data_IF_013445125426
#
_entry.id   IF_013445125426
#
_cell.length_a   1.000
_cell.length_b   1.000
_cell.length_c   1.000
_cell.angle_alpha   90.00
_cell.angle_beta   90.00
_cell.angle_gamma   90.00
#
_symmetry.space_group_name_H-M   'P 1'
#
loop_
_entity.id
_entity.type
_entity.pdbx_description
1 polymer ?
#
# COMPACT_ATOMS: atom_id res chain seq x y z
N UNK A 1 1.46 -23.35 -51.51
CA UNK A 1 3.07 -23.02 -50.68
C UNK A 1 2.59 -21.60 -50.30
N UNK A 2 2.79 -21.46 -49.14
CA UNK A 2 2.15 -19.91 -48.16
C UNK A 2 3.61 -18.97 -48.42
N UNK A 3 2.71 -17.92 -49.14
CA UNK A 3 4.18 -16.83 -49.17
C UNK A 3 3.71 -16.20 -47.93
N UNK A 4 5.24 -15.38 -48.02
CA UNK A 4 5.86 -14.71 -46.34
C UNK A 4 5.61 -13.47 -46.80
N UNK A 5 4.39 -12.45 -46.00
CA UNK A 5 3.80 -11.16 -45.91
C UNK A 5 5.38 -10.55 -45.71
N UNK A 6 5.50 -9.21 -46.64
CA UNK A 6 6.47 -8.45 -46.67
C UNK A 6 6.33 -7.52 -45.51
N UNK A 7 6.95 -7.30 -44.67
CA UNK A 7 7.02 -6.19 -43.66
C UNK A 7 7.13 -5.09 -44.14
N UNK A 8 6.44 -3.63 -43.73
CA UNK A 8 6.07 -2.75 -44.48
C UNK A 8 7.46 -1.60 -43.52
N UNK A 9 8.13 -0.78 -44.64
CA UNK A 9 9.26 0.00 -43.64
C UNK A 9 8.30 0.54 -42.45
N UNK A 10 9.07 1.03 -41.81
CA UNK A 10 8.61 2.31 -40.67
C UNK A 10 9.21 3.54 -41.05
N UNK A 11 8.47 5.07 -41.43
CA UNK A 11 8.71 5.73 -41.66
C UNK A 11 9.81 6.51 -40.74
N UNK A 12 10.86 7.33 -41.27
CA UNK A 12 11.57 8.07 -40.88
C UNK A 12 11.53 9.43 -40.12
N UNK A 13 11.80 9.63 -39.08
CA UNK A 13 11.71 10.58 -37.77
C UNK A 13 11.97 11.85 -38.26
N UNK A 14 11.66 12.48 -39.25
CA UNK A 14 11.90 13.58 -39.13
C UNK A 14 10.28 14.11 -39.61
N UNK A 15 9.39 13.67 -40.37
CA UNK A 15 8.05 14.01 -40.92
C UNK A 15 7.28 14.59 -39.23
N UNK A 16 7.37 13.94 -38.37
CA UNK A 16 6.67 14.27 -37.23
C UNK A 16 7.09 15.72 -36.62
N UNK A 17 8.03 16.07 -36.99
CA UNK A 17 8.68 17.61 -36.30
C UNK A 17 7.34 18.96 -36.60
N UNK A 18 7.04 18.75 -37.61
CA UNK A 18 5.77 19.47 -38.23
C UNK A 18 4.56 19.64 -37.79
N UNK A 19 3.93 18.91 -37.42
CA UNK A 19 2.18 18.19 -36.68
C UNK A 19 2.09 19.03 -35.00
N UNK A 20 3.29 19.06 -34.78
CA UNK A 20 3.24 20.10 -33.24
C UNK A 20 3.84 21.35 -33.10
N UNK A 21 3.87 21.94 -33.75
CA UNK A 21 4.04 23.44 -33.50
C UNK A 21 2.73 24.33 -33.30
N UNK A 22 1.83 24.12 -33.76
CA UNK A 22 0.51 25.03 -33.68
C UNK A 22 -0.90 25.46 -32.53
N UNK A 23 -0.03 24.29 -31.37
CA UNK A 23 -1.05 24.55 -29.89
C UNK A 23 -0.20 24.82 -28.51
N UNK A 24 0.34 26.02 -28.54
CA UNK A 24 1.03 26.36 -27.80
C UNK A 24 0.53 27.19 -26.76
N UNK A 25 -0.14 26.79 -25.65
CA UNK A 25 -1.56 27.57 -25.15
C UNK A 25 -0.85 29.29 -24.42
N UNK A 26 -1.65 30.22 -24.36
CA UNK A 26 -0.98 31.14 -24.32
C UNK A 26 -0.29 31.48 -22.50
N UNK A 27 0.79 32.24 -22.73
CA UNK A 27 1.54 32.11 -21.33
C UNK A 27 1.24 32.51 -20.85
N UNK A 28 0.77 31.61 -19.40
CA UNK A 28 0.46 32.03 -18.25
C UNK A 28 1.00 33.40 -17.64
N UNK A 29 0.37 34.42 -17.16
CA UNK A 29 0.77 35.17 -16.50
C UNK A 29 0.55 34.92 -15.16
N UNK A 30 2.06 34.33 -14.12
CA UNK A 30 1.93 33.80 -12.88
C UNK A 30 0.84 35.07 -12.17
N UNK A 31 -0.32 34.94 -11.77
CA UNK A 31 -0.87 35.89 -10.91
C UNK A 31 -0.97 34.81 -9.52
N UNK A 32 -0.34 35.45 -8.82
CA UNK A 32 -0.35 34.94 -7.49
C UNK A 32 -1.44 34.57 -6.50
N UNK A 33 -1.58 33.50 -6.39
CA UNK A 33 -2.85 32.93 -5.72
C UNK A 33 -3.07 33.72 -4.52
N UNK A 34 -4.34 34.19 -4.12
CA UNK A 34 -4.26 34.90 -2.91
C UNK A 34 -3.61 33.80 -1.62
N UNK A 35 -3.11 34.46 -0.74
CA UNK A 35 -2.88 33.97 0.55
C UNK A 35 -4.28 33.44 1.52
N UNK A 36 -4.34 31.85 1.30
CA UNK A 36 -5.47 31.11 2.36
C UNK A 36 -5.49 31.71 3.55
N UNK A 37 -6.70 32.14 3.91
CA UNK A 37 -6.81 32.51 5.12
C UNK A 37 -5.97 31.57 6.12
N UNK A 38 -6.00 32.45 7.34
CA UNK A 38 -4.96 32.09 8.51
C UNK A 38 -5.96 30.77 9.25
N UNK A 39 -7.23 30.97 9.06
CA UNK A 39 -8.66 29.86 9.44
C UNK A 39 -8.33 28.44 8.71
N UNK A 40 -7.70 28.72 7.28
CA UNK A 40 -7.68 27.89 6.07
C UNK A 40 -6.46 27.05 6.48
N UNK A 41 -5.40 27.33 6.88
CA UNK A 41 -4.14 27.24 7.18
C UNK A 41 -4.30 26.10 8.83
N UNK A 42 -5.77 26.28 9.25
CA UNK A 42 -5.27 26.08 10.54
C UNK A 42 -6.06 24.80 10.75
N UNK A 43 -7.40 24.62 9.46
CA UNK A 43 -8.55 23.27 9.33
C UNK A 43 -7.13 22.52 8.73
N UNK A 44 -6.33 22.80 8.09
CA UNK A 44 -4.92 21.79 7.78
C UNK A 44 -4.48 21.08 8.52
N UNK A 45 -3.66 21.93 9.28
CA UNK A 45 -2.63 21.72 10.56
C UNK A 45 -3.06 21.26 11.98
N UNK A 46 -4.72 21.13 12.04
CA UNK A 46 -5.12 19.85 13.04
C UNK A 46 -4.79 18.54 12.96
N UNK A 47 -4.97 18.03 11.34
CA UNK A 47 -4.52 16.78 11.10
C UNK A 47 -3.41 16.09 11.31
N UNK A 48 -3.14 16.32 12.55
CA UNK A 48 -1.44 14.77 12.72
C UNK A 48 -1.73 13.88 11.46
N UNK A 49 -0.65 14.06 10.71
CA UNK A 49 -0.21 13.44 9.91
C UNK A 49 0.07 12.05 9.85
N UNK A 50 -1.24 11.49 9.63
CA UNK A 50 -1.24 9.87 9.92
C UNK A 50 -0.88 9.45 8.58
N UNK A 51 0.21 8.30 8.56
CA UNK A 51 0.93 7.60 7.63
C UNK A 51 -0.34 6.69 6.84
N UNK A 52 -0.60 7.89 5.77
CA UNK A 52 -1.09 7.63 4.50
C UNK A 52 -0.72 6.27 4.35
N UNK A 53 -1.74 5.02 3.77
CA UNK A 53 -1.72 4.19 2.83
C UNK A 53 -0.91 4.34 2.03
N UNK A 54 -0.18 3.52 0.84
CA UNK A 54 0.59 3.65 -0.19
C UNK A 54 -0.54 3.80 -1.44
N UNK A 55 -1.71 3.35 -0.99
CA UNK A 55 -2.79 3.50 -2.47
C UNK A 55 -2.93 4.65 -2.04
N UNK A 56 -3.23 5.32 -1.22
CA UNK A 56 -3.57 6.82 -1.17
C UNK A 56 -2.47 7.63 -1.62
N UNK A 57 -2.86 7.75 -3.02
CA UNK A 57 -1.51 8.70 -3.75
C UNK A 57 -2.68 10.36 -4.06
N UNK A 58 -1.58 11.22 -4.52
CA UNK A 58 -1.94 12.31 -4.77
C UNK A 58 -2.13 12.74 -6.17
N UNK A 59 -3.36 13.76 -6.58
CA UNK A 59 -3.36 13.86 -8.03
C UNK A 59 -2.38 14.23 -8.71
N UNK A 60 -2.17 13.82 -9.91
CA UNK A 60 -0.85 14.19 -10.59
C UNK A 60 0.50 13.15 -10.00
N UNK A 61 0.54 12.73 -9.00
CA UNK A 61 1.87 11.98 -8.36
C UNK A 61 1.66 10.47 -9.18
N UNK A 62 3.00 9.95 -9.43
CA UNK A 62 3.01 8.46 -10.00
C UNK A 62 4.29 7.71 -8.24
N UNK A 63 3.64 7.14 -8.05
CA UNK A 63 4.35 5.85 -7.61
C UNK A 63 5.74 5.57 -7.72
N UNK A 64 6.50 6.08 -7.05
CA UNK A 64 8.44 5.51 -7.20
C UNK A 64 8.43 3.70 -7.73
N UNK A 65 8.98 3.62 -8.74
CA UNK A 65 9.21 2.34 -9.09
C UNK A 65 10.69 1.92 -9.51
N UNK A 66 10.80 0.50 -8.40
CA UNK A 66 12.20 -0.13 -8.22
C UNK A 66 12.21 -1.20 -8.87
N UNK A 67 13.37 -1.63 -9.34
CA UNK A 67 13.52 -3.27 -9.46
C UNK A 67 13.68 -3.43 -8.50
N UNK A 68 13.30 -5.04 -8.13
CA UNK A 68 13.37 -6.09 -7.16
C UNK A 68 14.94 -6.62 -7.26
N UNK A 69 15.70 -6.37 -6.03
CA UNK A 69 16.86 -6.61 -5.75
C UNK A 69 16.93 -8.36 -4.89
N UNK A 70 15.87 -8.60 -4.68
CA UNK A 70 15.52 -9.18 -3.57
C UNK A 70 15.18 -10.91 -4.34
N UNK A 71 14.22 -10.97 -5.05
CA UNK A 71 13.35 -11.48 -5.74
C UNK A 71 13.34 -11.96 -7.30
N UNK A 72 13.43 -11.08 -7.59
CA UNK A 72 13.31 -11.34 -9.67
C UNK A 72 13.96 -10.46 -10.45
N UNK A 73 14.67 -9.40 -10.35
CA UNK A 73 15.13 -8.68 -10.93
C UNK A 73 13.94 -7.62 -11.72
N UNK A 74 12.46 -7.97 -11.52
CA UNK A 74 11.77 -7.33 -12.81
C UNK A 74 11.01 -6.32 -11.44
N UNK A 75 10.30 -5.61 -11.86
CA UNK A 75 9.27 -4.26 -10.85
C UNK A 75 7.62 -5.48 -10.81
N UNK A 76 7.66 -4.84 -9.31
CA UNK A 76 6.48 -4.93 -8.75
C UNK A 76 5.56 -3.47 -8.66
N UNK A 77 4.43 -4.15 -8.81
CA UNK A 77 3.19 -3.00 -8.69
C UNK A 77 3.41 -3.09 -7.27
N UNK A 78 3.31 -1.62 -6.66
CA UNK A 78 2.85 -1.27 -5.25
C UNK A 78 1.58 -1.58 -4.39
N UNK A 79 0.59 -1.86 -5.36
CA UNK A 79 -0.78 -2.48 -5.22
C UNK A 79 -1.11 -3.29 -4.76
N UNK A 80 -0.23 -4.14 -5.41
CA UNK A 80 -0.87 -5.88 -5.43
C UNK A 80 0.43 -6.60 -4.67
N UNK A 81 -0.28 -7.52 -4.90
CA UNK A 81 0.57 -8.58 -4.30
C UNK A 81 1.25 -9.39 -5.55
N UNK A 82 1.96 -10.28 -5.74
CA UNK A 82 2.41 -10.79 -6.88
C UNK A 82 1.60 -12.15 -7.18
N UNK A 83 0.69 -12.46 -6.24
CA UNK A 83 -0.72 -13.59 -6.89
C UNK A 83 -1.64 -12.72 -7.71
N UNK A 84 -1.77 -11.75 -7.47
CA UNK A 84 -2.71 -10.78 -8.21
C UNK A 84 -1.94 -10.29 -9.10
N UNK A 85 -0.39 -9.74 -9.08
CA UNK A 85 0.13 -9.18 -10.12
C UNK A 85 1.08 -9.47 -10.64
N UNK A 86 1.80 -10.32 -10.79
CA UNK A 86 3.29 -11.01 -11.20
C UNK A 86 4.30 -9.55 -11.51
N UNK A 87 5.54 -9.88 -11.60
CA UNK A 87 6.78 -9.12 -11.30
C UNK A 87 6.48 -8.65 -13.27
N UNK A 88 7.10 -7.71 -13.76
CA UNK A 88 7.08 -7.31 -14.92
C UNK A 88 7.88 -6.23 -15.04
N UNK A 89 8.50 -6.09 -16.60
CA UNK A 89 9.05 -4.50 -16.56
C UNK A 89 8.61 -3.35 -16.79
N UNK A 90 9.28 -2.65 -16.92
CA UNK A 90 9.12 -0.74 -15.90
C UNK A 90 7.66 -0.78 -16.91
N UNK A 91 7.54 -0.60 -18.37
CA UNK A 91 6.48 0.10 -19.24
C UNK A 91 4.68 -0.89 -18.79
N UNK A 92 4.72 -2.12 -18.56
CA UNK A 92 3.92 -2.93 -18.49
C UNK A 92 3.44 -2.60 -16.71
N UNK A 93 4.16 -2.36 -15.99
CA UNK A 93 3.71 -1.94 -14.59
C UNK A 93 3.27 -0.35 -14.66
N UNK A 94 3.79 0.42 -14.89
CA UNK A 94 3.66 2.04 -15.11
C UNK A 94 2.28 1.77 -16.14
N UNK A 95 1.59 1.00 -17.13
CA UNK A 95 0.49 0.76 -17.73
C UNK A 95 -0.96 0.28 -16.93
N UNK A 96 -0.07 -1.27 -16.00
CA UNK A 96 -1.02 -1.32 -14.77
C UNK A 96 -1.23 -0.19 -13.79
N UNK A 97 -0.13 0.33 -13.02
CA UNK A 97 -0.55 1.33 -12.26
C UNK A 97 -1.44 2.74 -12.95
N UNK A 98 -1.57 2.90 -13.86
CA UNK A 98 -2.64 3.86 -14.69
C UNK A 98 -3.78 3.62 -14.96
N UNK A 99 -3.99 2.02 -14.75
CA UNK A 99 -5.22 1.25 -14.39
C UNK A 99 -6.05 1.45 -13.43
N UNK A 100 -4.85 1.72 -12.33
CA UNK A 100 -5.21 1.88 -10.79
C UNK A 100 -5.82 3.16 -10.26
N UNK A 101 -4.88 3.94 -11.15
CA UNK A 101 -5.44 5.71 -11.03
C UNK A 101 -6.13 6.07 -11.49
N UNK A 102 -6.69 5.28 -12.77
CA UNK A 102 -7.74 5.56 -13.42
C UNK A 102 -8.93 5.18 -13.17
N UNK A 103 -9.33 4.00 -12.46
CA UNK A 103 -10.38 3.45 -11.66
C UNK A 103 -10.52 3.90 -10.28
N UNK A 104 -9.63 4.52 -9.66
CA UNK A 104 -9.03 4.59 -8.65
C UNK A 104 -10.43 5.71 -8.01
N UNK A 105 -10.95 6.00 -6.95
CA UNK A 105 -11.73 7.00 -6.16
C UNK A 105 -11.36 8.34 -6.00
N UNK A 106 -11.45 9.23 -6.92
CA UNK A 106 -10.98 10.74 -6.58
C UNK A 106 -11.38 11.12 -5.40
N UNK A 107 -10.71 11.93 -4.65
CA UNK A 107 -11.28 12.60 -3.53
C UNK A 107 -10.60 13.51 -2.83
N UNK A 108 -10.48 15.02 -3.07
CA UNK A 108 -10.17 16.41 -2.80
C UNK A 108 -8.61 16.07 -3.47
N UNK A 109 -7.34 16.23 -2.76
CA UNK A 109 -6.15 16.02 -3.29
C UNK A 109 -5.75 15.09 -3.69
N UNK A 110 -6.67 14.20 -3.57
CA UNK A 110 -6.38 12.20 -3.77
C UNK A 110 -6.97 11.70 -4.64
N UNK A 111 -6.57 10.41 -5.05
CA UNK A 111 -6.43 9.12 -5.95
C UNK A 111 -6.44 7.87 -4.87
N UNK A 112 -7.71 7.37 -4.33
CA UNK A 112 -7.75 6.16 -3.45
C UNK A 112 -7.73 4.99 -4.28
N UNK A 113 -6.62 4.40 -4.55
CA UNK A 113 -6.57 3.14 -6.10
C UNK A 113 -7.03 1.74 -4.63
N UNK A 114 -7.45 1.09 -5.43
CA UNK A 114 -7.95 -0.10 -5.05
C UNK A 114 -6.57 -1.13 -4.81
N UNK A 115 -6.34 -1.37 -3.46
CA UNK A 115 -5.92 -2.13 -2.80
C UNK A 115 -5.61 -3.90 -3.20
N UNK A 116 -4.29 -4.67 -3.08
CA UNK A 116 -4.65 -6.29 -3.52
C UNK A 116 -3.11 -6.49 -2.65
N UNK A 117 -3.00 -6.12 -1.99
CA UNK A 117 -1.59 -6.49 -1.08
C UNK A 117 -2.60 -7.18 0.32
N UNK A 118 -1.07 -7.40 0.96
CA UNK A 118 -1.95 -8.24 2.21
C UNK A 118 -2.04 -7.63 3.65
N UNK A 119 -3.15 -6.49 2.89
CA UNK A 119 -3.90 -6.09 4.12
C UNK A 119 -4.97 -6.80 4.50
N UNK A 120 -5.64 -7.46 3.57
CA UNK A 120 -6.51 -7.74 3.41
C UNK A 120 -6.41 -9.04 2.34
N UNK A 121 -7.54 -10.48 2.69
CA UNK A 121 -7.64 -11.41 1.63
C UNK A 121 -8.13 -10.86 0.16
N UNK A 122 -8.82 -10.41 0.57
CA UNK A 122 -9.76 -9.49 -0.67
C UNK A 122 -9.56 -8.28 -1.24
N UNK A 123 -9.76 -8.11 -2.46
CA UNK A 123 -9.15 -6.45 -2.59
C UNK A 123 -10.31 -5.20 -2.13
N UNK A 124 -9.89 -4.09 -1.54
CA UNK A 124 -10.23 -3.29 -1.07
C UNK A 124 -9.62 -1.72 -1.07
N UNK A 125 -10.58 -0.94 -0.55
CA UNK A 125 -10.27 0.60 -0.20
C UNK A 125 -9.71 0.91 1.34
N UNK A 126 -8.62 1.68 1.45
CA UNK A 126 -8.17 2.45 2.71
C UNK A 126 -8.88 3.60 3.07
N UNK A 127 -9.67 4.04 3.97
CA UNK A 127 -9.47 5.58 4.54
C UNK A 127 -9.04 6.21 4.69
N UNK A 128 -9.39 7.44 3.87
CA UNK A 128 -8.71 8.58 4.25
C UNK A 128 -7.83 9.00 6.18
N UNK A 129 -9.27 9.13 6.52
CA UNK A 129 -9.02 9.38 8.09
C UNK A 129 -9.56 8.89 8.71
N UNK A 130 -9.34 7.26 8.64
CA UNK A 130 -9.39 6.23 9.52
C UNK A 130 -8.56 4.91 8.87
N UNK A 131 -8.60 4.10 10.29
CA UNK A 131 -8.02 2.44 9.55
C UNK A 131 -8.92 1.81 9.09
N UNK A 132 -10.21 2.22 8.42
CA UNK A 132 -10.76 1.18 8.08
C UNK A 132 -10.82 0.28 6.97
N UNK A 133 -10.59 -0.86 6.46
CA UNK A 133 -10.84 -1.01 4.69
C UNK A 133 -12.08 -1.10 4.56
N UNK A 134 -12.73 -0.82 3.17
CA UNK A 134 -13.84 -0.98 2.57
C UNK A 134 -14.03 -1.63 1.09
N UNK A 135 -14.69 -2.68 0.89
CA UNK A 135 -14.66 -3.47 0.19
C UNK A 135 -15.01 -3.10 -1.62
N UNK A 136 -16.34 -2.76 -1.39
CA UNK A 136 -16.92 -2.02 -2.50
C UNK A 136 -16.71 -0.81 -2.51
N UNK A 137 -16.60 -0.52 -3.82
CA UNK A 137 -16.62 1.29 -4.07
C UNK A 137 -18.01 2.14 -3.39
N UNK A 138 -19.11 1.60 -3.79
CA UNK A 138 -19.78 2.22 -3.09
C UNK A 138 -20.38 2.73 -1.76
N UNK A 139 -19.58 1.57 -0.86
CA UNK A 139 -19.85 1.16 0.91
C UNK A 139 -18.70 2.58 0.39
N UNK A 140 -18.04 2.78 0.30
CA UNK A 140 -16.68 3.35 0.29
C UNK A 140 -16.67 4.61 0.27
N UNK A 141 -17.52 5.04 -0.50
CA UNK A 141 -18.43 6.61 -1.14
C UNK A 141 -18.89 7.00 0.28
N UNK A 142 -20.04 6.69 0.54
CA UNK A 142 -20.73 6.33 1.94
C UNK A 142 -19.85 6.38 2.94
N UNK A 143 -18.77 5.84 2.98
CA UNK A 143 -17.97 5.73 4.36
C UNK A 143 -17.00 7.25 4.35
N UNK A 144 -16.53 7.19 3.06
CA UNK A 144 -15.79 8.96 3.41
C UNK A 144 -16.98 10.15 3.82
N UNK A 145 -18.24 10.28 2.68
CA UNK A 145 -18.79 11.65 3.47
C UNK A 145 -19.25 11.24 4.67
N UNK A 146 -19.37 10.11 5.70
CA UNK A 146 -19.46 10.24 6.86
C UNK A 146 -18.49 10.29 7.97
N UNK A 147 -17.08 9.95 7.17
CA UNK A 147 -15.82 9.31 8.01
C UNK A 147 -15.00 10.66 7.76
N UNK A 148 -15.39 11.68 7.00
CA UNK A 148 -14.73 13.16 6.78
C UNK A 148 -15.19 13.49 7.94
N UNK A 149 -16.48 14.48 8.54
CA UNK A 149 -17.06 14.78 9.34
C UNK A 149 -16.60 14.85 10.88
N UNK A 150 -16.63 13.04 11.39
CA UNK A 150 -16.12 12.36 12.26
C UNK A 150 -14.36 12.54 12.39
N UNK A 151 -13.71 12.45 11.34
CA UNK A 151 -12.15 12.81 11.44
C UNK A 151 -11.65 13.71 11.48
N UNK A 152 -12.47 15.34 11.49
CA UNK A 152 -11.61 16.29 12.07
C UNK A 152 -12.33 16.51 13.27
N UNK A 153 -13.33 15.58 13.88
CA UNK A 153 -13.30 15.46 15.75
C UNK A 153 -12.75 14.55 16.14
N UNK A 154 -11.76 13.55 15.83
CA UNK A 154 -10.92 12.40 16.39
C UNK A 154 -9.53 12.56 16.16
N UNK A 155 -9.22 13.70 15.28
CA UNK A 155 -8.20 14.34 15.34
C UNK A 155 -8.04 14.99 17.24
N UNK A 156 -8.76 15.63 17.48
CA UNK A 156 -8.71 16.08 19.16
C UNK A 156 -8.60 14.80 20.10
N UNK A 157 -9.38 13.54 20.02
CA UNK A 157 -9.26 12.51 21.37
C UNK A 157 -8.13 12.03 20.95
N UNK A 158 -7.21 12.08 20.12
CA UNK A 158 -5.58 11.09 20.46
C UNK A 158 -4.99 11.76 20.50
N UNK A 159 -4.98 13.21 21.27
CA UNK A 159 -4.32 14.45 21.82
C UNK A 159 -3.91 14.43 23.99
N UNK A 160 -4.97 13.25 23.88
CA UNK A 160 -5.57 12.88 25.65
C UNK A 160 -4.64 11.38 25.80
N UNK A 161 -3.77 10.59 25.42
CA UNK A 161 -3.06 10.29 26.67
C UNK A 161 -2.49 10.53 27.89
N UNK A 162 -3.58 9.81 28.88
CA UNK A 162 -2.95 10.11 30.49
C UNK A 162 -1.32 8.83 30.17
N UNK A 163 -0.45 9.58 31.04
CA UNK A 163 1.33 8.89 30.93
C UNK A 163 0.93 7.65 31.93
N UNK A 164 0.86 6.73 31.01
CA UNK A 164 1.54 5.31 31.64
C UNK A 164 2.89 5.34 32.79
N UNK A 165 2.57 5.14 33.76
CA UNK A 165 3.69 5.02 34.72
C UNK A 165 4.32 3.76 34.06
N UNK A 166 5.56 3.71 34.20
CA UNK A 166 6.02 2.76 33.85
C UNK A 166 6.63 2.19 35.03
N UNK A 167 5.86 1.08 35.38
CA UNK A 167 5.89 0.09 36.13
C UNK A 167 7.20 -1.52 35.77
N UNK A 168 7.63 -1.72 36.28
CA UNK A 168 8.99 -2.57 36.02
C UNK A 168 8.50 -3.72 35.51
N UNK A 169 9.79 -4.38 35.28
CA UNK A 169 9.09 -5.90 34.31
C UNK A 169 8.55 -6.95 35.86
N UNK A 170 8.12 -8.03 35.54
CA UNK A 170 7.94 -8.88 36.47
C UNK A 170 9.30 -9.45 37.32
N UNK A 171 9.67 -9.47 37.96
CA UNK A 171 10.51 -10.60 39.16
C UNK A 171 10.15 -11.97 38.42
N UNK A 172 11.52 -12.85 38.84
CA UNK A 172 11.40 -13.80 38.26
C UNK A 172 11.21 -14.60 39.58
N UNK A 173 9.90 -15.06 39.95
CA UNK A 173 9.87 -15.96 41.69
C UNK A 173 10.43 -17.73 40.91
N UNK A 174 11.67 -17.32 41.08
CA UNK A 174 12.20 -18.99 41.31
C UNK A 174 11.74 -19.39 42.69
N UNK A 175 11.11 -20.90 42.35
CA UNK A 175 10.46 -21.65 43.11
C UNK A 175 11.70 -23.07 43.52
N UNK A 176 12.13 -23.68 44.44
CA UNK A 176 13.13 -23.90 44.65
C UNK A 176 12.55 -25.96 44.18
N UNK A 177 13.68 -26.95 43.96
CA UNK A 177 13.09 -28.18 43.25
C UNK A 177 12.85 -28.94 44.65
N UNK A 178 11.94 -30.16 44.73
CA UNK A 178 11.78 -31.37 45.52
C UNK A 178 12.95 -32.01 45.52
N UNK A 179 13.98 -32.02 46.07
CA UNK A 179 14.51 -33.44 46.21
C UNK A 179 13.82 -34.57 46.42
N UNK A 180 14.17 -36.24 46.63
CA UNK A 180 15.01 -36.82 46.09
C UNK A 180 15.00 -38.24 46.39
N UNK A 181 15.34 -39.18 45.52
CA UNK A 181 16.28 -40.56 45.63
C UNK A 181 14.86 -41.26 45.27
N UNK A 182 15.09 -42.11 44.60
CA UNK A 182 16.71 -43.34 44.83
C UNK A 182 16.62 -43.98 43.35
N UNK A 183 18.00 -44.26 42.40
CA UNK A 183 17.96 -45.69 41.39
C UNK A 183 17.93 -47.01 42.01
N UNK A 184 17.05 -47.32 40.81
CA UNK A 184 17.47 -48.99 40.53
C UNK A 184 17.78 -49.17 39.37
N UNK A 185 18.66 -49.64 38.85
CA UNK A 185 19.21 -50.20 37.79
C UNK A 185 18.29 -51.63 37.76
N UNK A 186 18.08 -51.98 36.23
CA UNK A 186 18.78 -52.78 35.87
C UNK A 186 17.89 -52.82 34.46
N UNK A 187 19.10 -53.77 33.69
CA UNK A 187 18.61 -54.16 32.02
C UNK A 187 17.67 -55.34 31.47
N UNK A 188 17.54 -55.95 30.34
CA UNK A 188 16.63 -56.37 29.85
C UNK A 188 16.75 -58.12 30.19
N UNK A 189 16.05 -58.62 29.57
CA UNK A 189 15.92 -59.75 28.40
C UNK A 189 15.25 -60.08 27.59
N UNK A 190 15.60 -60.12 26.43
CA UNK A 190 15.02 -60.43 25.00
C UNK A 190 14.93 -62.23 25.80
N UNK A 191 14.56 -63.02 24.84
CA UNK A 191 14.34 -63.43 23.66
C UNK A 191 13.33 -64.40 23.12
N UNK A 192 12.89 -64.78 21.83
CA UNK A 192 11.79 -65.69 21.70
C UNK A 192 10.78 -65.27 20.44
N UNK A 193 11.00 -65.39 19.15
CA UNK A 193 10.53 -66.61 18.30
C UNK A 193 8.98 -66.71 18.64
N UNK A 194 8.48 -67.09 17.59
CA UNK A 194 8.76 -67.71 15.99
C UNK A 194 6.91 -67.89 15.00
N UNK A 195 7.12 -67.11 14.08
CA UNK A 195 7.32 -67.80 12.80
C UNK A 195 5.93 -68.41 12.44
N UNK A 196 5.26 -68.02 11.53
CA UNK A 196 4.69 -68.76 10.64
C UNK A 196 3.97 -67.63 9.27
#
# INVERSE_FOLDING_TARGET
MRELGRKRPYPQAEENRALYTHHLPPRFTQEKAPPLSAAEMQLRAGHRALKRHITIVRKGAFPTLQQCRSCCRLIHCPFCKESVYKPKFMYHVKRHIQIHLKYGVPYGDYIICRCNLECRKVSHFHCLWCSKTILRKEDFLNHLTVCQEKGASFSQLLSHHPPFPATGPPEFLSLPPPGGARQFLLEPPNPGKSGL
#
